data_IF_908391395348
#
_entry.id   IF_908391395348
#
_cell.length_a   1.000
_cell.length_b   1.000
_cell.length_c   1.000
_cell.angle_alpha   90.00
_cell.angle_beta   90.00
_cell.angle_gamma   90.00
#
_symmetry.space_group_name_H-M   'P 1'
#
loop_
_entity.id
_entity.type
_entity.pdbx_description
1 polymer ?
#
# COMPACT_ATOMS: atom_id res chain seq x y z
N UNK A 1 -12.64 41.10 13.99
CA UNK A 1 -12.88 40.10 14.07
C UNK A 1 -12.78 39.21 12.39
N UNK A 2 -13.06 40.19 11.67
CA UNK A 2 -13.05 39.12 10.37
C UNK A 2 -11.22 39.08 9.87
N UNK A 3 -10.42 39.28 10.24
CA UNK A 3 -8.87 39.21 10.09
C UNK A 3 -8.34 37.79 10.66
N UNK A 4 -8.37 37.67 11.69
CA UNK A 4 -8.37 36.45 12.36
C UNK A 4 -9.33 35.08 11.45
N UNK A 5 -10.36 35.46 11.17
CA UNK A 5 -10.97 34.21 10.48
C UNK A 5 -10.74 33.83 8.91
N UNK A 6 -10.13 35.45 8.47
CA UNK A 6 -9.04 35.12 7.22
C UNK A 6 -8.14 34.70 7.01
N UNK A 7 -7.24 34.81 8.14
CA UNK A 7 -5.82 34.33 8.75
C UNK A 7 -5.88 32.99 8.72
N UNK A 8 -6.98 32.47 9.37
CA UNK A 8 -7.24 30.78 9.98
C UNK A 8 -7.66 30.47 8.37
N UNK A 9 -8.50 30.89 7.61
CA UNK A 9 -9.16 30.53 6.51
C UNK A 9 -7.76 29.94 5.33
N UNK A 10 -6.89 30.88 5.36
CA UNK A 10 -5.63 30.93 5.04
C UNK A 10 -4.60 29.78 5.13
N UNK A 11 -4.44 29.84 6.69
CA UNK A 11 -3.44 29.07 6.77
C UNK A 11 -3.66 27.59 6.51
N UNK A 12 -5.03 27.29 7.24
CA UNK A 12 -5.83 26.00 7.28
C UNK A 12 -6.04 25.60 5.85
N UNK A 13 -6.58 26.22 5.00
CA UNK A 13 -6.32 26.07 2.96
C UNK A 13 -4.81 25.43 3.10
N UNK A 14 -3.49 26.20 3.42
CA UNK A 14 -2.59 26.47 2.94
C UNK A 14 -1.83 24.72 3.21
N UNK A 15 -2.09 24.60 4.77
CA UNK A 15 -1.69 23.38 5.26
C UNK A 15 -2.40 22.13 5.01
N UNK A 16 -3.67 22.13 4.32
CA UNK A 16 -4.51 21.25 3.93
C UNK A 16 -3.78 20.58 2.55
N UNK A 17 -2.94 21.25 1.92
CA UNK A 17 -2.71 21.49 0.43
C UNK A 17 -1.23 20.75 0.68
N UNK A 18 -0.52 21.33 1.33
CA UNK A 18 0.88 20.81 1.56
C UNK A 18 1.00 19.84 2.29
N UNK A 19 0.35 19.17 3.07
CA UNK A 19 0.33 18.17 4.41
C UNK A 19 -0.26 17.55 3.16
N UNK A 20 -1.46 17.20 2.64
CA UNK A 20 -1.78 16.47 1.69
C UNK A 20 -0.72 16.05 0.52
N UNK A 21 -0.44 16.94 0.12
CA UNK A 21 0.75 16.81 -0.76
C UNK A 21 2.00 15.81 -0.92
N UNK A 22 2.66 16.05 0.41
CA UNK A 22 3.61 15.64 1.05
C UNK A 22 3.10 13.95 1.54
N UNK A 23 1.89 14.07 2.06
CA UNK A 23 1.14 12.78 2.50
C UNK A 23 1.36 12.06 1.64
N UNK A 24 0.31 12.27 0.67
CA UNK A 24 0.52 11.08 -0.38
C UNK A 24 1.07 11.16 -1.70
N UNK A 25 2.28 11.70 -1.49
CA UNK A 25 3.23 12.04 -2.60
C UNK A 25 4.79 11.57 -2.42
N UNK A 26 5.24 11.97 -1.25
CA UNK A 26 6.18 11.97 -0.47
C UNK A 26 6.56 11.20 0.32
N UNK A 27 5.64 11.10 1.55
CA UNK A 27 6.01 10.42 2.76
C UNK A 27 4.75 10.03 3.47
N UNK A 28 3.92 8.99 4.05
CA UNK A 28 2.79 8.41 3.93
C UNK A 28 3.17 8.94 6.03
N UNK A 29 3.37 9.59 6.47
CA UNK A 29 4.01 9.66 7.83
C UNK A 29 2.84 9.89 8.84
N UNK A 30 2.47 9.54 9.89
CA UNK A 30 1.29 9.34 10.70
C UNK A 30 1.08 11.11 11.50
N UNK A 31 1.89 12.11 11.19
CA UNK A 31 1.43 13.34 11.58
C UNK A 31 0.44 13.44 10.56
N UNK A 32 0.32 13.70 9.00
CA UNK A 32 -0.29 14.00 8.64
C UNK A 32 -1.83 13.96 8.34
N UNK A 33 -2.47 13.08 8.50
CA UNK A 33 -3.10 12.55 8.76
C UNK A 33 -4.49 13.35 9.65
N UNK A 34 -4.29 13.41 10.09
CA UNK A 34 -4.81 14.43 11.66
C UNK A 34 -4.54 16.10 11.74
N UNK A 35 -3.43 16.23 10.89
CA UNK A 35 -2.93 17.57 10.62
C UNK A 35 -4.52 18.16 9.71
N UNK A 36 -4.17 17.24 8.53
CA UNK A 36 -5.52 17.53 7.78
C UNK A 36 -6.88 17.39 7.92
N UNK A 37 -7.59 16.50 8.74
CA UNK A 37 -8.22 16.64 9.29
C UNK A 37 -8.89 17.95 9.84
N UNK A 38 -8.12 18.00 10.80
CA UNK A 38 -8.29 19.39 12.10
C UNK A 38 -7.98 20.65 11.32
N UNK A 39 -6.93 20.79 10.16
CA UNK A 39 -7.20 22.06 9.03
C UNK A 39 -8.81 22.10 8.16
N UNK A 40 -8.80 20.88 7.78
CA UNK A 40 -10.13 20.89 7.07
C UNK A 40 -11.59 21.50 7.85
N UNK A 41 -11.53 20.72 9.23
CA UNK A 41 -12.21 21.31 9.90
C UNK A 41 -12.43 22.88 10.58
N UNK A 42 -11.18 23.24 10.58
CA UNK A 42 -10.84 24.92 11.03
C UNK A 42 -11.47 25.26 9.55
N UNK A 43 -10.90 24.99 8.51
CA UNK A 43 -11.05 25.49 7.28
C UNK A 43 -12.70 25.62 6.94
N UNK A 44 -13.53 25.12 7.12
CA UNK A 44 -15.19 24.68 6.46
C UNK A 44 -15.40 25.37 7.66
N UNK A 45 -15.38 25.55 9.04
CA UNK A 45 -16.01 26.32 9.78
C UNK A 45 -15.78 28.08 10.28
N UNK A 46 -14.21 28.26 9.69
CA UNK A 46 -14.37 29.85 9.39
C UNK A 46 -14.87 30.23 7.91
N UNK A 47 -14.68 29.42 6.75
CA UNK A 47 -15.18 29.75 5.41
C UNK A 47 -16.76 30.25 5.95
N UNK A 48 -17.39 29.41 6.45
CA UNK A 48 -18.92 29.25 6.45
C UNK A 48 -19.17 30.82 7.37
N UNK A 49 -18.25 31.02 8.70
CA UNK A 49 -18.66 32.10 9.18
C UNK A 49 -17.96 33.68 7.77
N UNK A 50 -17.54 33.42 7.07
CA UNK A 50 -17.08 34.46 6.66
C UNK A 50 -17.82 34.53 5.39
N UNK A 51 -18.70 33.31 4.79
CA UNK A 51 -20.10 33.90 4.27
C UNK A 51 -21.45 33.83 4.78
N UNK A 52 -21.52 33.78 5.67
CA UNK A 52 -22.50 34.20 6.27
C UNK A 52 -23.19 35.03 6.67
N UNK A 53 -24.25 36.01 6.67
CA UNK A 53 -25.05 36.99 7.04
C UNK A 53 -24.30 38.09 8.06
N UNK A 54 -23.70 39.14 7.11
CA UNK A 54 -23.18 40.38 8.18
C UNK A 54 -24.38 41.00 8.74
N UNK A 55 -24.48 40.71 10.68
CA UNK A 55 -25.68 41.23 11.49
C UNK A 55 -25.26 42.70 10.90
N UNK A 56 -26.56 43.30 10.47
CA UNK A 56 -26.64 44.65 9.84
C UNK A 56 -26.47 45.49 11.40
N UNK A 57 -25.34 46.26 12.35
CA UNK A 57 -25.26 47.10 12.78
C UNK A 57 -24.89 48.34 12.01
N UNK A 58 -26.24 49.12 11.91
CA UNK A 58 -26.63 50.26 11.10
C UNK A 58 -25.79 50.90 11.94
N UNK A 59 -24.53 51.61 11.28
CA UNK A 59 -23.80 52.64 12.00
C UNK A 59 -23.83 53.38 10.75
N UNK A 60 -23.92 54.74 10.63
CA UNK A 60 -24.13 55.81 9.52
C UNK A 60 -22.91 56.51 9.23
N UNK A 61 -22.14 56.48 8.46
CA UNK A 61 -21.28 56.35 7.75
C UNK A 61 -20.81 57.97 7.22
N UNK A 62 -20.41 58.99 7.40
CA UNK A 62 -20.27 60.40 6.77
C UNK A 62 -19.40 60.26 5.62
N UNK A 63 -19.58 61.07 4.59
CA UNK A 63 -18.97 61.36 3.09
C UNK A 63 -17.84 61.51 3.30
N UNK A 64 -17.38 61.82 4.17
CA UNK A 64 -15.82 62.12 4.28
C UNK A 64 -14.92 60.80 4.11
N UNK A 65 -15.37 59.80 5.05
CA UNK A 65 -14.52 58.12 4.62
C UNK A 65 -14.72 57.82 3.07
N UNK A 66 -16.25 58.23 2.38
CA UNK A 66 -15.73 57.75 1.28
C UNK A 66 -14.72 57.67 0.12
N UNK A 67 -13.82 59.11 0.01
CA UNK A 67 -12.74 59.44 -1.12
C UNK A 67 -11.57 58.95 -0.32
N UNK A 68 -11.91 57.74 1.06
CA UNK A 68 -10.03 57.96 1.56
C UNK A 68 -10.31 56.05 1.09
N UNK A 69 -11.53 55.47 1.89
CA UNK A 69 -12.12 54.48 1.14
C UNK A 69 -11.87 53.91 -0.57
N UNK A 70 -12.04 55.34 -1.54
CA UNK A 70 -12.15 55.30 -2.72
C UNK A 70 -10.60 54.57 -3.25
N UNK A 71 -9.55 55.48 -2.61
CA UNK A 71 -8.36 55.29 -2.92
C UNK A 71 -7.70 53.85 -2.52
N UNK A 72 -8.27 53.11 -1.09
CA UNK A 72 -7.52 52.05 -0.60
C UNK A 72 -8.87 51.09 -1.39
N UNK A 73 -9.66 51.24 -2.75
CA UNK A 73 -10.42 49.73 -3.06
C UNK A 73 -9.41 49.98 -4.54
N UNK A 74 -8.66 50.82 -4.78
CA UNK A 74 -7.81 51.13 -5.94
C UNK A 74 -6.40 49.56 -6.11
N UNK A 75 -5.95 50.10 -5.00
CA UNK A 75 -4.93 49.00 -4.22
C UNK A 75 -5.16 47.52 -4.13
N UNK A 76 -6.38 47.18 -3.91
CA UNK A 76 -7.32 46.31 -3.53
C UNK A 76 -7.78 45.07 -4.24
N UNK A 77 -7.66 46.04 -5.66
CA UNK A 77 -8.73 45.32 -6.92
C UNK A 77 -7.71 44.04 -7.82
N UNK A 78 -6.13 44.04 -7.17
CA UNK A 78 -5.15 43.29 -8.47
C UNK A 78 -4.75 41.95 -7.24
N UNK A 79 -5.69 41.51 -6.66
CA UNK A 79 -5.76 39.95 -5.63
C UNK A 79 -5.82 39.19 -7.22
N UNK A 80 -5.03 39.19 -8.25
CA UNK A 80 -5.34 38.43 -9.33
C UNK A 80 -5.73 36.23 -8.84
N UNK A 81 -6.68 35.94 -9.78
CA UNK A 81 -7.37 34.69 -9.99
C UNK A 81 -6.46 33.62 -9.44
N UNK A 82 -5.56 33.57 -9.47
CA UNK A 82 -4.23 32.52 -8.92
C UNK A 82 -3.97 32.95 -7.45
N UNK A 83 -3.72 34.20 -6.91
CA UNK A 83 -3.51 34.76 -5.66
C UNK A 83 -4.82 33.88 -4.97
N UNK A 84 -5.86 34.53 -5.25
CA UNK A 84 -7.19 33.80 -4.36
C UNK A 84 -7.01 32.44 -4.54
N UNK A 85 -7.23 31.55 -5.33
CA UNK A 85 -7.03 30.55 -5.62
C UNK A 85 -5.64 30.07 -4.81
N UNK A 86 -4.82 30.51 -4.37
CA UNK A 86 -3.43 29.74 -3.67
C UNK A 86 -3.70 29.98 -2.37
N UNK A 87 -4.30 31.00 -1.78
CA UNK A 87 -4.70 31.93 -0.46
C UNK A 87 -6.10 30.98 0.04
N UNK A 88 -6.94 30.66 -1.01
CA UNK A 88 -8.06 29.78 -0.25
C UNK A 88 -9.19 30.25 0.46
N UNK A 89 -8.88 31.93 0.18
CA UNK A 89 -10.21 32.19 1.56
C UNK A 89 -11.46 33.00 0.50
N UNK A 90 -11.95 32.55 1.02
CA UNK A 90 -13.43 32.65 0.46
C UNK A 90 -14.17 34.15 0.24
N UNK A 91 -14.72 34.59 -0.90
CA UNK A 91 -14.88 35.93 -1.80
C UNK A 91 -16.59 35.77 -2.12
N UNK A 92 -17.49 36.63 -1.55
CA UNK A 92 -18.61 36.98 -2.16
C UNK A 92 -19.16 37.73 -3.19
N UNK A 93 -18.03 38.49 -4.06
CA UNK A 93 -17.84 38.18 -5.30
C UNK A 93 -17.43 37.55 -5.97
N UNK A 94 -16.58 36.43 -6.31
CA UNK A 94 -16.06 35.73 -7.03
C UNK A 94 -16.53 33.96 -6.40
N UNK A 95 -17.97 34.17 -6.65
CA UNK A 95 -18.43 32.40 -6.18
C UNK A 95 -17.74 31.20 -6.74
N UNK A 96 -17.76 31.28 -7.98
CA UNK A 96 -16.87 30.07 -8.70
C UNK A 96 -15.38 29.79 -7.98
N UNK A 97 -14.55 31.16 -7.78
CA UNK A 97 -13.26 30.57 -7.24
C UNK A 97 -13.52 30.00 -5.46
N UNK A 98 -14.45 30.70 -4.89
CA UNK A 98 -14.82 30.07 -3.46
C UNK A 98 -15.20 29.02 -3.82
N UNK A 99 -15.67 28.11 -4.78
CA UNK A 99 -16.88 27.12 -4.70
C UNK A 99 -15.40 25.99 -5.07
N UNK A 100 -14.65 26.29 -6.20
CA UNK A 100 -13.44 25.58 -6.51
C UNK A 100 -12.92 25.98 -5.32
N UNK A 101 -11.88 26.26 -4.50
CA UNK A 101 -10.85 26.31 -2.95
C UNK A 101 -11.57 25.22 -2.13
N UNK A 102 -13.17 25.59 -2.16
CA UNK A 102 -13.62 24.70 -1.14
C UNK A 102 -13.90 23.30 -1.61
N UNK A 103 -13.96 22.94 -2.76
CA UNK A 103 -13.92 21.42 -3.42
C UNK A 103 -12.45 20.77 -3.54
N UNK A 104 -11.90 21.44 -3.90
CA UNK A 104 -10.21 21.05 -3.95
C UNK A 104 -9.59 20.74 -2.27
N UNK A 105 -9.83 21.95 -1.57
CA UNK A 105 -9.54 21.12 0.06
C UNK A 105 -10.44 20.23 0.63
N UNK A 106 -11.66 19.90 0.04
CA UNK A 106 -12.50 18.75 0.52
C UNK A 106 -11.93 17.80 -0.40
N UNK A 107 -11.34 17.56 -1.34
CA UNK A 107 -11.02 16.62 -2.51
C UNK A 107 -9.97 15.82 -1.88
N UNK A 108 -8.71 17.01 -1.24
CA UNK A 108 -7.78 16.58 -0.93
C UNK A 108 -7.84 15.56 0.37
N UNK A 109 -9.10 16.42 1.61
CA UNK A 109 -9.53 15.81 2.37
C UNK A 109 -9.77 14.07 2.10
N UNK A 110 -10.87 13.75 1.14
CA UNK A 110 -11.31 13.05 1.17
C UNK A 110 -10.24 12.01 0.68
N UNK A 111 -9.42 12.01 -0.48
CA UNK A 111 -8.17 11.45 -0.92
C UNK A 111 -7.17 11.13 -0.17
N UNK A 112 -7.19 12.13 1.07
CA UNK A 112 -6.56 11.66 2.57
C UNK A 112 -7.39 10.13 3.47
N UNK A 113 -8.39 10.49 3.36
CA UNK A 113 -9.27 9.52 3.67
C UNK A 113 -9.63 8.17 2.83
N UNK A 114 -9.27 8.41 1.39
CA UNK A 114 -9.70 7.35 0.51
C UNK A 114 -8.13 6.71 1.03
N UNK A 115 -7.13 6.80 1.03
CA UNK A 115 -5.91 6.46 1.47
C UNK A 115 -5.66 5.16 2.50
N UNK A 116 -6.59 6.27 3.41
CA UNK A 116 -6.45 5.54 5.04
C UNK A 116 -7.80 4.23 5.15
N UNK A 117 -9.06 4.58 4.27
CA UNK A 117 -9.84 3.46 4.56
C UNK A 117 -10.22 2.30 3.25
N UNK A 118 -10.00 3.19 2.24
CA UNK A 118 -10.40 1.86 1.07
C UNK A 118 -10.19 1.03 1.06
N UNK A 119 -8.45 0.58 1.01
CA UNK A 119 -8.15 -0.79 1.02
C UNK A 119 -8.81 -1.67 2.08
N UNK A 120 -8.62 -0.62 3.15
CA UNK A 120 -9.34 -1.70 4.89
C UNK A 120 -10.76 -1.79 4.58
N UNK A 121 -11.56 -1.27 4.24
CA UNK A 121 -13.33 -1.50 3.92
C UNK A 121 -13.91 -1.89 3.16
N UNK A 122 -12.86 -1.59 1.62
CA UNK A 122 -13.52 -2.03 0.29
C UNK A 122 -13.06 -3.71 -0.15
N UNK A 123 -11.68 -3.90 0.60
CA UNK A 123 -10.91 -4.87 -0.10
C UNK A 123 -10.90 -5.85 1.24
N UNK A 124 -12.13 -6.63 1.94
CA UNK A 124 -11.70 -7.61 3.04
C UNK A 124 -10.68 -9.21 2.64
N UNK A 125 -9.58 -9.11 3.75
CA UNK A 125 -8.98 -10.30 3.28
C UNK A 125 -8.63 -11.83 3.78
N UNK A 126 -9.66 -11.66 4.64
CA UNK A 126 -10.04 -12.91 5.56
C UNK A 126 -10.18 -14.58 4.47
N UNK A 127 -10.47 -14.01 3.73
CA UNK A 127 -11.41 -15.16 2.53
C UNK A 127 -9.77 -15.25 1.14
N UNK A 128 -8.79 -14.68 1.43
CA UNK A 128 -7.68 -14.89 0.80
C UNK A 128 -7.21 -16.20 0.76
N UNK A 129 -7.71 -16.93 -0.48
CA UNK A 129 -6.78 -17.99 -1.10
C UNK A 129 -5.47 -17.74 -2.19
N UNK A 130 -4.30 -18.10 -1.40
CA UNK A 130 -3.00 -18.22 -2.29
C UNK A 130 -2.04 -19.07 -2.21
N UNK A 131 -0.60 -18.86 -2.94
CA UNK A 131 -0.13 -20.12 -3.30
C UNK A 131 1.39 -19.56 -3.69
N UNK A 132 2.18 -19.76 -2.87
CA UNK A 132 3.50 -19.18 -3.14
C UNK A 132 4.77 -19.76 -2.86
N UNK A 133 5.59 -19.80 -3.78
CA UNK A 133 6.77 -20.61 -3.69
C UNK A 133 7.87 -19.60 -3.05
N UNK A 134 8.69 -20.25 -1.69
CA UNK A 134 9.29 -19.72 -0.66
C UNK A 134 10.68 -20.33 -1.28
N UNK A 135 11.64 -20.31 0.12
CA UNK A 135 13.00 -21.14 -0.56
C UNK A 135 12.82 -22.34 -1.45
N UNK A 136 13.83 -22.08 -2.79
CA UNK A 136 14.25 -23.34 -3.46
C UNK A 136 15.79 -23.61 -3.66
N UNK A 137 15.86 -25.07 -3.23
CA UNK A 137 17.48 -25.58 -3.27
C UNK A 137 17.47 -26.45 -4.69
N UNK A 138 18.78 -27.52 -4.88
CA UNK A 138 18.96 -27.89 -6.40
C UNK A 138 17.76 -29.22 -6.12
N UNK A 139 17.41 -29.32 -5.30
CA UNK A 139 16.16 -30.55 -5.22
C UNK A 139 15.16 -30.73 -4.35
N UNK A 140 14.97 -29.29 -3.94
CA UNK A 140 13.17 -29.34 -2.92
C UNK A 140 12.83 -27.90 -3.19
N UNK A 141 11.48 -27.49 -3.42
CA UNK A 141 11.27 -26.58 -3.35
C UNK A 141 10.02 -26.07 -1.86
N UNK A 142 10.27 -25.19 -1.38
CA UNK A 142 9.00 -24.99 -0.23
C UNK A 142 7.59 -24.14 -1.17
N UNK A 143 7.12 -24.41 -0.70
CA UNK A 143 5.73 -24.27 -1.27
C UNK A 143 4.23 -23.15 -0.23
N UNK A 144 4.49 -21.99 0.36
CA UNK A 144 3.35 -21.63 1.07
C UNK A 144 1.85 -22.02 0.39
N UNK A 145 1.12 -22.28 1.24
CA UNK A 145 -0.64 -22.50 0.73
C UNK A 145 -1.57 -21.92 2.10
N UNK A 146 -2.31 -20.80 1.79
CA UNK A 146 -3.35 -20.58 2.64
C UNK A 146 -4.72 -20.95 1.95
N UNK A 147 -5.23 -21.70 2.30
CA UNK A 147 -7.07 -21.95 2.23
C UNK A 147 -7.74 -21.41 3.42
N UNK A 148 -8.08 -20.89 3.24
CA UNK A 148 -9.55 -20.72 3.99
C UNK A 148 -10.94 -21.43 3.68
N UNK A 149 -11.36 -21.70 2.49
CA UNK A 149 -12.23 -22.14 2.00
C UNK A 149 -12.63 -23.92 2.51
N UNK A 150 -13.58 -24.20 3.65
CA UNK A 150 -13.60 -25.59 3.85
C UNK A 150 -14.20 -26.60 2.19
N UNK A 151 -14.88 -26.14 1.73
CA UNK A 151 -15.18 -27.09 0.34
C UNK A 151 -14.48 -27.06 -0.58
N UNK A 152 -13.24 -26.63 -0.49
CA UNK A 152 -11.71 -26.84 -1.51
C UNK A 152 -10.91 -28.28 -0.53
N UNK A 153 -11.16 -28.69 0.44
CA UNK A 153 -10.88 -29.74 0.94
C UNK A 153 -10.61 -31.21 0.30
N UNK A 154 -10.08 -31.69 0.09
CA UNK A 154 -8.56 -31.91 -0.03
C UNK A 154 -7.97 -31.24 -1.00
N UNK A 155 -7.11 -30.24 -0.72
CA UNK A 155 -5.91 -29.49 -1.28
C UNK A 155 -4.85 -30.28 -1.86
N UNK A 156 -5.28 -31.04 -2.85
CA UNK A 156 -4.11 -31.82 -3.71
C UNK A 156 -3.13 -30.88 -4.59
N UNK A 157 -1.86 -31.13 -4.51
CA UNK A 157 -0.61 -30.22 -4.63
C UNK A 157 0.29 -31.48 -5.91
N UNK A 158 0.05 -30.77 -6.85
CA UNK A 158 0.63 -31.45 -8.02
C UNK A 158 1.47 -30.55 -8.82
N UNK A 159 3.18 -31.35 -8.94
CA UNK A 159 4.01 -30.75 -9.75
C UNK A 159 4.64 -31.37 -11.04
N UNK A 160 5.18 -30.81 -12.26
CA UNK A 160 5.92 -31.22 -13.39
C UNK A 160 6.94 -30.23 -13.87
N UNK A 161 8.16 -30.89 -14.51
CA UNK A 161 8.59 -30.28 -15.05
C UNK A 161 8.03 -29.64 -16.50
N UNK A 162 8.24 -28.07 -16.56
CA UNK A 162 7.39 -27.39 -17.59
C UNK A 162 8.06 -27.45 -18.99
N UNK A 163 8.87 -28.33 -19.07
CA UNK A 163 9.49 -28.96 -20.79
C UNK A 163 8.31 -29.80 -20.90
N UNK A 164 7.90 -30.70 -20.23
CA UNK A 164 6.61 -31.72 -20.64
C UNK A 164 5.41 -31.28 -20.26
N UNK A 165 4.95 -30.11 -21.26
CA UNK A 165 3.76 -29.18 -20.86
C UNK A 165 2.57 -30.19 -21.80
N UNK A 166 3.18 -30.68 -22.79
CA UNK A 166 2.39 -31.92 -23.64
C UNK A 166 1.87 -33.20 -22.88
N UNK A 167 2.58 -33.12 -22.20
CA UNK A 167 1.96 -34.44 -21.15
C UNK A 167 0.96 -34.31 -19.76
N UNK A 168 -0.22 -34.85 -19.68
CA UNK A 168 -0.66 -35.03 -18.82
C UNK A 168 -0.31 -35.69 -17.63
N UNK A 169 0.80 -35.98 -17.64
CA UNK A 169 1.93 -36.75 -16.18
C UNK A 169 2.24 -35.53 -15.65
N UNK A 170 1.35 -35.52 -14.13
CA UNK A 170 1.50 -35.02 -13.55
C UNK A 170 2.03 -35.70 -11.74
N UNK A 171 3.12 -35.34 -11.20
CA UNK A 171 3.56 -36.36 -10.07
C UNK A 171 3.00 -35.19 -8.95
N UNK A 172 2.16 -36.11 -7.97
CA UNK A 172 1.25 -35.81 -6.91
C UNK A 172 2.55 -35.52 -5.53
N UNK A 173 2.64 -34.40 -5.15
CA UNK A 173 3.32 -34.59 -3.93
C UNK A 173 2.47 -34.75 -2.43
N UNK A 174 1.31 -34.27 -2.20
CA UNK A 174 0.69 -34.40 -1.30
C UNK A 174 -0.76 -33.58 -1.33
N UNK A 175 -1.52 -34.59 0.16
CA UNK A 175 -2.65 -33.56 0.04
C UNK A 175 -2.72 -32.62 1.75
N UNK A 176 -3.35 -31.96 1.66
CA UNK A 176 -3.82 -31.22 2.59
C UNK A 176 -5.10 -31.26 2.51
N UNK A 177 -5.47 -31.98 4.39
CA UNK A 177 -7.03 -32.12 4.51
C UNK A 177 -7.85 -31.17 5.36
N UNK A 178 -7.04 -30.18 5.97
CA UNK A 178 -7.72 -29.06 7.20
C UNK A 178 -6.65 -28.09 7.14
N UNK A 179 -7.14 -26.74 7.18
CA UNK A 179 -6.22 -26.17 7.62
C UNK A 179 -7.54 -24.87 8.98
N UNK A 180 -6.80 -23.91 9.73
CA UNK A 180 -7.64 -23.89 10.57
C UNK A 180 -7.40 -22.42 11.27
N UNK A 181 -7.67 -21.45 11.91
CA UNK A 181 -7.30 -20.07 11.67
C UNK A 181 -6.31 -20.10 12.88
N UNK A 182 -6.24 -20.75 13.82
CA UNK A 182 -4.86 -20.74 14.73
C UNK A 182 -3.28 -20.60 14.10
N UNK A 183 -2.80 -20.82 12.91
CA UNK A 183 -2.25 -20.75 11.39
C UNK A 183 -2.57 -19.91 10.92
N UNK A 184 -3.80 -19.36 10.42
CA UNK A 184 -4.15 -18.27 9.95
C UNK A 184 -4.65 -18.84 8.18
N UNK A 185 -5.01 -20.29 8.75
CA UNK A 185 -5.13 -21.58 7.23
C UNK A 185 -3.88 -21.71 6.86
N UNK A 186 -2.85 -21.29 6.86
CA UNK A 186 -1.44 -21.49 5.88
C UNK A 186 -0.84 -22.61 6.37
N UNK A 187 -0.25 -23.47 5.74
CA UNK A 187 0.61 -24.65 5.41
C UNK A 187 1.44 -24.66 4.74
N UNK A 188 3.23 -24.82 5.23
CA UNK A 188 4.07 -24.66 4.36
C UNK A 188 4.14 -26.51 3.38
N UNK A 189 4.58 -26.65 2.15
CA UNK A 189 4.86 -27.78 1.85
C UNK A 189 6.28 -27.82 1.21
N UNK A 190 6.86 -29.06 1.38
CA UNK A 190 8.37 -29.13 0.75
C UNK A 190 8.17 -29.99 -0.02
N UNK A 191 8.42 -29.49 -1.63
CA UNK A 191 8.19 -30.13 -2.74
C UNK A 191 9.81 -30.86 -3.11
N UNK A 192 9.72 -32.40 -3.40
CA UNK A 192 10.85 -33.14 -3.03
C UNK A 192 11.53 -33.92 -4.08
N UNK A 193 12.74 -34.55 -4.44
CA UNK A 193 13.08 -35.38 -5.15
C UNK A 193 13.32 -34.49 -6.98
N UNK A 194 13.48 -33.43 -6.32
CA UNK A 194 13.11 -32.61 -7.85
C UNK A 194 15.12 -32.73 -8.47
N UNK A 195 14.83 -31.99 -10.02
CA UNK A 195 16.07 -32.22 -10.93
C UNK A 195 17.07 -30.69 -10.66
N UNK A 196 18.35 -30.44 -10.15
CA UNK A 196 18.93 -29.67 -10.33
C UNK A 196 18.84 -28.40 -11.74
N UNK A 197 18.86 -27.34 -11.38
CA UNK A 197 18.62 -26.40 -12.69
C UNK A 197 17.50 -26.64 -13.59
N UNK A 198 16.55 -26.50 -12.68
CA UNK A 198 15.32 -27.61 -14.11
C UNK A 198 13.35 -26.72 -13.17
N UNK A 199 13.43 -26.43 -14.14
CA UNK A 199 11.77 -25.22 -14.57
C UNK A 199 10.58 -26.37 -14.21
N UNK A 200 10.10 -25.84 -12.92
CA UNK A 200 8.94 -26.66 -12.89
C UNK A 200 8.05 -25.76 -12.40
N UNK A 201 6.52 -26.32 -13.19
CA UNK A 201 4.97 -25.95 -12.72
C UNK A 201 3.99 -26.24 -11.87
N UNK A 202 4.03 -26.33 -10.65
CA UNK A 202 2.48 -26.99 -9.98
C UNK A 202 1.29 -26.34 -9.80
N UNK A 203 0.47 -27.19 -9.73
CA UNK A 203 -0.93 -26.70 -9.46
C UNK A 203 -1.15 -27.48 -8.22
N UNK A 204 -2.94 -26.48 -7.83
CA UNK A 204 -3.06 -27.15 -7.07
C UNK A 204 -4.82 -27.18 -6.96
N UNK A 205 -5.71 -28.25 -6.33
CA UNK A 205 -6.50 -28.55 -6.73
C UNK A 205 -8.13 -27.64 -6.59
N UNK A 206 -7.68 -26.54 -6.06
CA UNK A 206 -8.43 -25.23 -5.86
C UNK A 206 -7.96 -24.01 -6.69
N UNK A 207 -7.06 -24.57 -8.06
CA UNK A 207 -7.08 -24.04 -9.12
C UNK A 207 -5.49 -22.55 -9.03
N UNK A 208 -5.16 -22.87 -7.94
CA UNK A 208 -4.04 -22.08 -7.68
C UNK A 208 -2.68 -22.69 -8.50
N UNK A 209 -1.69 -21.55 -8.88
CA UNK A 209 -1.40 -22.50 -9.78
C UNK A 209 0.23 -21.72 -9.81
N UNK A 210 1.27 -22.00 -10.26
CA UNK A 210 2.47 -21.27 -10.15
C UNK A 210 4.06 -22.20 -11.11
N UNK A 211 5.17 -21.52 -11.07
CA UNK A 211 6.50 -21.70 -11.23
C UNK A 211 7.09 -21.42 -10.06
N UNK A 212 8.54 -22.22 -11.15
CA UNK A 212 9.93 -21.72 -10.21
C UNK A 212 10.95 -22.71 -10.82
N UNK A 213 11.90 -22.22 -10.36
CA UNK A 213 13.18 -22.85 -10.97
C UNK A 213 14.15 -23.44 -10.08
N UNK A 214 14.67 -24.60 -10.27
CA UNK A 214 15.54 -25.76 -9.07
C UNK A 214 16.70 -24.40 -9.33
N UNK A 215 18.08 -24.27 -7.67
CA UNK A 215 19.17 -23.92 -7.81
C UNK A 215 19.86 -25.23 -8.42
N UNK A 216 20.88 -24.69 -9.03
CA UNK A 216 22.39 -25.37 -9.89
C UNK A 216 22.57 -26.32 -8.54
N UNK A 217 23.16 -27.21 -8.93
CA UNK A 217 24.34 -28.46 -7.82
C UNK A 217 25.11 -27.51 -7.79
N UNK A 218 25.59 -27.22 -6.29
CA UNK A 218 27.19 -27.21 -6.27
C UNK A 218 27.79 -27.78 -6.75
N UNK A 219 29.08 -26.70 -7.68
CA UNK A 219 30.14 -27.52 -7.87
C UNK A 219 29.57 -27.61 -9.67
N UNK A 220 28.53 -27.60 -10.44
CA UNK A 220 28.25 -27.85 -11.37
C UNK A 220 28.52 -26.41 -12.79
N UNK A 221 28.91 -26.49 -13.71
CA UNK A 221 28.91 -25.10 -14.69
C UNK A 221 27.65 -24.44 -14.90
N UNK A 222 26.35 -25.05 -14.00
CA UNK A 222 25.33 -23.68 -13.84
C UNK A 222 25.14 -23.26 -12.52
N UNK A 223 26.04 -23.52 -11.36
CA UNK A 223 26.71 -23.12 -10.07
C UNK A 223 27.28 -21.77 -10.36
N UNK A 224 28.09 -21.69 -11.62
CA UNK A 224 29.22 -20.54 -11.86
C UNK A 224 28.55 -19.30 -11.77
N UNK A 225 27.06 -18.92 -11.66
CA UNK A 225 26.99 -17.52 -11.79
C UNK A 225 25.56 -17.41 -10.91
N UNK A 226 25.17 -16.56 -10.04
CA UNK A 226 24.11 -16.09 -9.07
C UNK A 226 23.49 -14.57 -9.41
N UNK A 227 22.36 -14.54 -9.96
CA UNK A 227 21.73 -13.47 -9.67
C UNK A 227 20.39 -12.91 -9.08
N UNK A 228 20.09 -11.95 -8.58
CA UNK A 228 19.08 -12.09 -7.29
C UNK A 228 19.41 -10.94 -7.03
N UNK A 229 17.58 -10.09 -6.57
CA UNK A 229 16.77 -8.82 -6.31
C UNK A 229 17.21 -8.53 -4.80
N UNK A 230 17.36 -7.14 -4.42
CA UNK A 230 17.38 -6.82 -2.93
C UNK A 230 16.48 -5.71 -3.28
N UNK A 231 15.29 -5.61 -1.66
CA UNK A 231 14.63 -4.40 -1.90
C UNK A 231 13.99 -4.81 -0.42
N UNK A 232 13.38 -3.68 -0.17
CA UNK A 232 12.74 -3.24 1.07
C UNK A 232 11.34 -2.04 0.97
N UNK A 233 11.03 -2.49 2.18
CA UNK A 233 10.13 -0.92 2.00
C UNK A 233 8.74 -1.10 0.87
N UNK A 234 7.66 -2.04 1.22
CA UNK A 234 6.28 -1.93 0.15
C UNK A 234 5.36 -1.61 1.19
N UNK A 235 4.39 -0.33 0.56
CA UNK A 235 3.69 0.00 0.64
C UNK A 235 2.45 -0.18 -0.42
N UNK A 236 1.01 -0.14 -0.01
CA UNK A 236 -0.03 -0.78 -1.08
C UNK A 236 -0.52 0.88 -1.23
N UNK A 237 -0.86 1.32 -2.34
CA UNK A 237 -0.97 2.26 -3.05
C UNK A 237 -0.26 3.72 -2.81
N UNK A 238 0.99 3.11 -2.77
CA UNK A 238 2.14 4.26 -2.51
C UNK A 238 2.88 5.13 -3.79
N UNK A 239 3.39 5.75 -3.94
CA UNK A 239 2.54 7.01 -4.04
C UNK A 239 1.06 6.72 -4.47
N UNK A 240 0.10 7.82 -4.27
CA UNK A 240 -1.17 7.72 -3.67
C UNK A 240 -1.95 7.65 -5.56
N UNK A 241 -2.58 6.95 -5.39
CA UNK A 241 -3.38 7.16 -6.75
C UNK A 241 -5.29 6.97 -6.37
N UNK A 242 -6.00 8.07 -6.39
CA UNK A 242 -7.51 7.39 -6.25
C UNK A 242 -7.67 6.77 -7.64
N UNK A 243 -7.39 6.47 -8.66
CA UNK A 243 -7.94 5.56 -10.05
C UNK A 243 -6.89 4.54 -10.05
N UNK A 244 -6.20 3.98 -9.12
CA UNK A 244 -5.59 2.82 -9.33
C UNK A 244 -6.12 1.81 -7.73
N UNK A 245 -6.12 0.59 -7.96
CA UNK A 245 -6.44 -0.40 -6.97
C UNK A 245 -5.97 -0.40 -5.75
N UNK A 246 -6.61 0.21 -4.39
CA UNK A 246 -5.60 0.53 -3.27
C UNK A 246 -4.95 -0.80 -2.77
N UNK A 247 -5.30 -1.55 -3.30
CA UNK A 247 -3.58 -2.69 -3.02
C UNK A 247 -2.88 -2.33 -4.10
N UNK A 248 -2.63 -1.78 -4.85
CA UNK A 248 -1.75 -1.82 -5.50
C UNK A 248 -0.14 -1.84 -5.60
N UNK A 249 0.79 -2.29 -5.77
CA UNK A 249 2.05 -2.01 -5.29
C UNK A 249 2.71 -1.60 -6.34
N UNK A 250 3.59 -0.58 -6.41
CA UNK A 250 3.80 -0.02 -7.98
C UNK A 250 5.33 -0.63 -8.07
N UNK A 251 6.30 -0.52 -7.13
CA UNK A 251 7.86 -0.59 -6.95
C UNK A 251 7.61 -2.13 -7.64
N UNK A 252 6.22 -3.35 -7.15
CA UNK A 252 6.64 -4.64 -7.58
C UNK A 252 6.56 -4.66 -9.40
N UNK A 253 5.27 -3.69 -9.43
CA UNK A 253 4.81 -3.80 -10.95
C UNK A 253 6.26 -3.12 -12.28
N UNK A 254 6.76 -2.52 -11.44
CA UNK A 254 7.85 -1.51 -12.08
C UNK A 254 9.57 -2.82 -11.94
N UNK A 255 9.67 -2.94 -10.93
CA UNK A 255 10.45 -4.10 -10.77
C UNK A 255 10.05 -5.21 -11.88
N UNK A 256 9.01 -6.07 -11.83
CA UNK A 256 8.87 -6.93 -12.63
C UNK A 256 8.62 -6.60 -14.00
N UNK A 257 8.45 -5.78 -14.91
CA UNK A 257 8.91 -5.06 -16.06
C UNK A 257 10.11 -4.93 -16.48
N UNK A 258 11.19 -4.54 -15.38
CA UNK A 258 12.12 -4.33 -15.59
C UNK A 258 13.11 -5.91 -15.89
N UNK A 259 12.62 -7.34 -14.66
CA UNK A 259 12.87 -8.01 -14.45
C UNK A 259 12.93 -8.48 -16.23
N UNK A 260 11.68 -8.40 -16.44
CA UNK A 260 11.32 -9.01 -18.12
C UNK A 260 12.04 -8.95 -19.23
N UNK A 261 12.89 -7.58 -19.35
CA UNK A 261 13.71 -7.12 -20.20
C UNK A 261 14.95 -7.61 -19.98
N UNK A 262 15.18 -8.32 -18.79
CA UNK A 262 16.32 -8.98 -18.80
C UNK A 262 16.66 -9.93 -19.43
N UNK A 263 18.38 -10.14 -20.37
CA UNK A 263 18.42 -11.36 -21.02
C UNK A 263 18.08 -12.75 -19.71
N UNK A 264 17.74 -13.90 -20.63
CA UNK A 264 17.43 -14.98 -19.98
C UNK A 264 19.03 -15.68 -19.30
N UNK A 265 19.86 -15.41 -20.11
CA UNK A 265 21.26 -15.48 -19.46
C UNK A 265 21.44 -14.59 -17.91
N UNK A 266 20.56 -13.80 -17.03
CA UNK A 266 20.46 -12.74 -16.32
C UNK A 266 19.43 -13.21 -15.18
N UNK A 267 18.76 -14.33 -15.71
CA UNK A 267 17.57 -14.88 -14.70
C UNK A 267 17.61 -14.84 -13.36
N UNK A 268 16.90 -14.55 -12.40
CA UNK A 268 16.66 -13.99 -11.40
C UNK A 268 16.76 -15.10 -10.97
N UNK A 269 17.68 -15.82 -9.25
CA UNK A 269 17.36 -17.18 -9.01
C UNK A 269 15.88 -16.68 -7.66
N UNK A 270 16.57 -15.18 -7.26
CA UNK A 270 16.11 -15.19 -5.99
C UNK A 270 15.49 -13.69 -5.55
N UNK A 271 14.39 -13.36 -4.85
CA UNK A 271 14.38 -11.62 -4.17
C UNK A 271 14.61 -11.81 -2.90
N UNK A 272 15.88 -11.35 -1.97
CA UNK A 272 15.59 -10.84 -0.58
C UNK A 272 15.57 -9.60 -0.73
N UNK A 273 14.26 -9.80 0.46
CA UNK A 273 13.37 -8.91 0.69
C UNK A 273 14.30 -8.35 2.07
N UNK A 274 14.45 -6.80 2.51
CA UNK A 274 14.84 -6.67 3.81
C UNK A 274 14.38 -5.95 4.79
N UNK A 275 13.12 -6.15 4.78
CA UNK A 275 12.20 -5.69 5.64
C UNK A 275 11.22 -4.89 5.22
N UNK A 276 10.46 -4.28 6.01
CA UNK A 276 8.94 -3.38 5.75
C UNK A 276 8.18 -3.89 4.61
N UNK A 277 7.78 -4.92 5.03
CA UNK A 277 6.95 -6.36 4.21
C UNK A 277 4.95 -5.38 4.32
N UNK A 278 4.83 -5.13 5.38
CA UNK A 278 4.35 -4.45 5.77
C UNK A 278 4.46 -3.29 6.70
N UNK A 279 3.29 -2.45 6.92
CA UNK A 279 3.49 -0.92 7.66
C UNK A 279 2.08 -1.17 8.14
N UNK A 280 2.36 -1.85 9.32
CA UNK A 280 1.45 -1.81 10.74
C UNK A 280 1.16 -0.36 11.54
N UNK A 281 1.82 1.05 11.11
CA UNK A 281 1.82 1.74 12.10
C UNK A 281 1.85 3.37 10.98
N UNK A 282 1.63 2.91 10.37
CA UNK A 282 2.10 4.08 9.35
C UNK A 282 0.84 3.64 7.96
N UNK A 283 -0.38 5.19 7.61
CA UNK A 283 0.02 6.34 7.71
C UNK A 283 -0.81 6.07 9.67
N UNK A 284 -1.75 5.11 9.89
CA UNK A 284 -2.49 5.41 10.98
C UNK A 284 -2.14 3.71 11.44
N UNK A 285 -2.11 3.19 12.78
CA UNK A 285 -1.75 2.23 13.44
C UNK A 285 -3.39 1.84 13.64
N UNK A 286 -3.71 0.62 13.12
CA UNK A 286 -5.72 0.45 13.59
C UNK A 286 -5.48 -0.13 15.05
N UNK A 287 -4.69 -1.63 15.07
CA UNK A 287 -4.63 -2.02 16.66
C UNK A 287 -3.20 -2.55 16.38
N UNK A 288 -2.95 -3.69 17.59
CA UNK A 288 -1.62 -4.25 17.50
C UNK A 288 -1.99 -5.94 18.01
N UNK A 289 -3.11 -6.16 17.83
CA UNK A 289 -3.94 -7.41 18.17
C UNK A 289 -3.23 -8.52 16.66
N UNK A 290 -3.29 -10.01 17.19
CA UNK A 290 -2.93 -10.77 15.99
C UNK A 290 -3.40 -10.91 15.21
N UNK A 291 -4.83 -10.40 14.80
CA UNK A 291 -5.60 -10.13 13.71
C UNK A 291 -5.27 -9.18 13.01
N UNK A 292 -4.97 -7.98 13.71
CA UNK A 292 -4.47 -7.23 12.83
C UNK A 292 -3.50 -7.15 11.96
N UNK A 293 -2.07 -7.88 12.75
CA UNK A 293 -1.22 -8.10 11.93
C UNK A 293 -1.54 -9.03 10.90
N UNK A 294 -2.00 -10.53 11.11
CA UNK A 294 -2.06 -11.52 9.69
C UNK A 294 -3.36 -10.80 8.97
N UNK A 295 -4.19 -9.74 9.31
CA UNK A 295 -4.72 -9.37 8.22
C UNK A 295 -4.24 -8.10 7.27
N UNK A 296 -2.95 -7.50 7.51
CA UNK A 296 -1.85 -6.38 6.95
C UNK A 296 -0.76 -7.43 5.86
N UNK A 297 -0.60 -8.43 6.69
CA UNK A 297 0.31 -9.63 5.52
C UNK A 297 -0.97 -9.94 4.47
N UNK A 298 -2.12 -10.74 4.80
CA UNK A 298 -3.20 -10.92 3.61
C UNK A 298 -3.10 -9.34 3.04
N UNK A 299 -3.30 -8.63 3.27
CA UNK A 299 -3.71 -6.87 2.67
C UNK A 299 -2.32 -7.03 1.49
N UNK A 300 -1.05 -6.96 2.22
CA UNK A 300 -0.34 -7.07 1.11
C UNK A 300 -0.17 -8.16 0.05
N UNK A 301 -0.47 -9.48 0.38
CA UNK A 301 -0.40 -10.48 -0.08
C UNK A 301 -1.48 -10.65 -1.55
N UNK A 302 -3.01 -9.72 -0.96
CA UNK A 302 -3.81 -9.83 -1.94
C UNK A 302 -3.78 -8.52 -3.18
N UNK A 303 -2.85 -8.19 -3.05
CA UNK A 303 -2.37 -7.18 -4.15
C UNK A 303 -2.27 -7.73 -5.75
N UNK A 304 -3.04 -7.04 -6.48
CA UNK A 304 -3.01 -7.86 -7.57
C UNK A 304 -1.50 -7.47 -8.43
N UNK A 305 -0.70 -6.57 -7.94
CA UNK A 305 0.50 -6.50 -8.69
C UNK A 305 1.18 -7.54 -8.35
N UNK A 306 1.40 -8.51 -7.65
CA UNK A 306 1.60 -9.70 -7.66
C UNK A 306 1.48 -11.00 -8.77
N UNK A 307 0.94 -10.42 -9.69
CA UNK A 307 0.26 -11.15 -10.77
C UNK A 307 0.17 -10.58 -12.02
N UNK A 308 1.19 -9.09 -12.16
CA UNK A 308 1.65 -8.55 -12.80
C UNK A 308 2.95 -8.49 -13.34
N UNK A 309 3.19 -8.70 -14.39
CA UNK A 309 2.54 -8.92 -15.85
C UNK A 309 2.39 -10.19 -15.93
N UNK A 310 1.28 -11.03 -16.45
CA UNK A 310 0.79 -12.53 -16.14
C UNK A 310 1.71 -13.19 -16.79
N UNK A 311 2.74 -13.24 -17.38
CA UNK A 311 3.53 -14.36 -18.00
C UNK A 311 4.50 -14.24 -17.05
N UNK A 312 4.88 -13.60 -16.27
CA UNK A 312 6.44 -13.08 -15.05
C UNK A 312 6.02 -12.74 -13.93
N UNK A 313 4.61 -13.44 -13.49
CA UNK A 313 4.32 -12.99 -11.92
C UNK A 313 5.14 -12.71 -10.86
N UNK A 314 5.77 -11.86 -10.60
CA UNK A 314 6.40 -11.86 -9.06
C UNK A 314 6.72 -12.43 -8.16
N UNK A 315 4.83 -13.23 -7.24
CA UNK A 315 4.85 -14.55 -6.79
C UNK A 315 5.51 -15.68 -7.30
N UNK A 316 5.91 -15.90 -8.63
CA UNK A 316 6.71 -17.43 -8.68
C UNK A 316 7.95 -17.06 -8.66
N UNK A 317 8.68 -15.90 -8.23
CA UNK A 317 10.14 -15.69 -7.65
C UNK A 317 10.00 -16.17 -6.38
N UNK A 318 11.50 -17.03 -6.11
CA UNK A 318 11.42 -17.49 -4.58
C UNK A 318 11.85 -15.88 -3.78
N UNK A 319 10.99 -15.49 -2.74
CA UNK A 319 11.59 -14.73 -2.05
C UNK A 319 11.89 -14.29 -0.74
N UNK A 320 12.97 -14.66 -0.43
CA UNK A 320 13.62 -14.66 0.98
C UNK A 320 13.52 -13.28 1.78
N UNK A 321 12.81 -13.56 2.95
CA UNK A 321 12.96 -12.39 3.62
C UNK A 321 13.53 -12.11 5.43
N UNK A 322 13.88 -10.99 5.59
CA UNK A 322 14.14 -10.76 7.13
C UNK A 322 12.64 -9.84 7.28
N UNK A 323 12.74 -9.42 8.51
CA UNK A 323 11.95 -8.65 9.21
C UNK A 323 12.82 -7.17 9.95
N UNK A 324 11.91 -6.16 9.60
CA UNK A 324 12.38 -5.05 9.87
C UNK A 324 11.51 -4.70 10.85
N UNK A 325 11.92 -2.60 11.38
CA UNK A 325 10.73 -2.27 12.48
C UNK A 325 9.84 -2.28 12.41
N UNK A 326 8.89 -2.06 11.21
CA UNK A 326 7.44 -1.33 10.57
C UNK A 326 6.48 -2.52 10.21
N UNK A 327 7.09 -4.10 10.33
CA UNK A 327 6.32 -5.11 10.69
C UNK A 327 6.03 -5.17 12.46
N UNK A 328 6.30 -4.85 13.24
CA UNK A 328 6.12 -4.45 14.69
C UNK A 328 5.99 -2.95 14.72
N UNK A 329 6.60 -2.00 15.28
CA UNK A 329 6.51 -0.48 15.58
C UNK A 329 7.86 0.32 14.99
N UNK A 330 7.66 1.45 14.25
CA UNK A 330 8.81 2.19 13.69
C UNK A 330 9.92 2.22 15.23
N UNK A 331 11.36 2.01 14.76
CA UNK A 331 12.27 2.02 15.48
C UNK A 331 11.98 1.89 16.76
N UNK A 332 11.81 -0.01 16.30
CA UNK A 332 11.34 -0.72 17.35
C UNK A 332 12.84 -1.37 17.93
N UNK A 333 12.62 -1.43 19.61
CA UNK A 333 14.26 -1.56 20.26
C UNK A 333 13.71 -2.37 21.77
N UNK A 334 12.40 -2.93 21.78
CA UNK A 334 12.06 -3.54 23.43
C UNK A 334 12.29 -4.85 23.63
N UNK A 335 12.84 -5.33 22.21
CA UNK A 335 12.94 -7.10 22.69
C UNK A 335 11.91 -7.84 21.76
N UNK A 336 12.29 -9.09 22.09
CA UNK A 336 11.18 -9.77 21.69
C UNK A 336 10.29 -10.63 22.09
N UNK A 337 9.74 -10.27 24.03
CA UNK A 337 9.31 -10.35 24.76
C UNK A 337 7.97 -9.63 24.70
N UNK A 338 8.03 -8.49 24.78
CA UNK A 338 7.71 -7.37 24.85
C UNK A 338 6.67 -6.96 23.53
N UNK A 339 5.20 -7.00 24.10
CA UNK A 339 3.76 -6.34 23.33
C UNK A 339 4.43 -5.24 22.66
N UNK A 340 4.24 -4.52 20.95
CA UNK A 340 3.39 -6.21 20.54
C UNK A 340 3.97 -6.93 19.63
N UNK A 341 5.49 -7.42 20.05
CA UNK A 341 6.50 -8.34 19.02
C UNK A 341 6.10 -9.46 19.09
N UNK A 342 5.48 -10.26 20.13
CA UNK A 342 4.82 -12.02 20.11
C UNK A 342 3.90 -12.03 18.54
N UNK A 343 3.40 -10.67 18.67
CA UNK A 343 1.89 -10.71 17.90
C UNK A 343 2.82 -10.26 16.50
N UNK A 344 3.61 -9.21 16.33
CA UNK A 344 3.94 -9.17 14.86
C UNK A 344 4.80 -10.31 14.27
N UNK A 345 5.42 -10.77 15.27
CA UNK A 345 6.49 -12.36 14.77
C UNK A 345 5.31 -13.61 13.89
N UNK A 346 4.40 -13.73 14.47
CA UNK A 346 3.77 -15.05 14.29
C UNK A 346 3.32 -14.87 12.80
N UNK A 347 2.66 -13.75 11.81
CA UNK A 347 2.66 -14.10 11.08
C UNK A 347 4.14 -13.56 9.82
N UNK A 348 4.61 -13.43 10.30
CA UNK A 348 6.46 -13.38 9.66
C UNK A 348 6.99 -15.18 9.49
N UNK A 349 6.74 -15.21 10.40
CA UNK A 349 6.76 -17.40 10.47
C UNK A 349 5.87 -18.22 9.99
N UNK A 350 4.76 -17.48 9.51
CA UNK A 350 3.67 -18.04 8.98
C UNK A 350 3.82 -17.99 7.62
N UNK A 351 4.20 -16.71 7.02
CA UNK A 351 3.88 -16.53 5.87
C UNK A 351 5.22 -16.22 4.99
N UNK A 352 6.35 -16.38 5.33
CA UNK A 352 7.77 -16.54 5.06
C UNK A 352 8.43 -17.92 5.09
N UNK A 353 8.77 -18.83 4.29
CA UNK A 353 8.36 -20.15 4.48
C UNK A 353 10.03 -20.66 3.23
#
# INVERSE_FOLDING_TARGET
MSNWFTIATALSSALIRIASFIFLRWIPGHVFPPVILACSGIYISSTVLLLGPANEESGEATRTEKSRTKLRKQDASERGFLSALLIGVPSKKNVFTTALNIFINLALTGFTLDFLYRGRVLYPTDELAFSRIGYVSPTTANLLVREPHVANFPVTIKYQEATHSDSDYWTEEGKIYQLNAAKDFTFPVTIKNLKPSTQYRYTLSNNQTGTFITAPQSGTQSANRLSFLTSSCIKPNYPYSAFSHPLRILGLEQVSHAIKKLPSLNRLSFMLFLGDFIYIDVPLRHGSSLDEYRAEYRRVYSSPSWHEPADERPIDLPWIHTMDDHEIANDWDKGNMTHPYPEAADPFNLYHV
#
